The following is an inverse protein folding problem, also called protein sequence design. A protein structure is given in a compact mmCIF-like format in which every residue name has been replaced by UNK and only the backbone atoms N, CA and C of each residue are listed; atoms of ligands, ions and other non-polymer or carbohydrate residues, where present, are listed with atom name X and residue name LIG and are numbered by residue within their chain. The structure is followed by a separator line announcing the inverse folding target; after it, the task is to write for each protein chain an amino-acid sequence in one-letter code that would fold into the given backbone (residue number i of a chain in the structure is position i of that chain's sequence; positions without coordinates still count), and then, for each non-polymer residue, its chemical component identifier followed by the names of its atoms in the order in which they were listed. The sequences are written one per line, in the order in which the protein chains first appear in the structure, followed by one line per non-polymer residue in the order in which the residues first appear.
data_IF_380817466364
#
_entry.id   IF_380817466364
#
_cell.length_a   1.000
_cell.length_b   1.000
_cell.length_c   1.000
_cell.angle_alpha   90.00
_cell.angle_beta   90.00
_cell.angle_gamma   90.00
#
_symmetry.space_group_name_H-M   'P 1'
#
loop_
_entity.id
_entity.type
_entity.pdbx_description
1 polymer ?
#
# COMPACT_ATOMS: atom_id res chain seq x y z
N UNK A 1 -13.04 1.64 4.99
CA UNK A 1 -11.33 1.89 4.03
C UNK A 1 -10.60 2.40 5.08
N UNK A 2 -11.51 3.35 6.28
CA UNK A 2 -10.08 4.16 7.54
C UNK A 2 -9.81 3.34 8.22
N UNK A 3 -10.19 1.98 8.36
CA UNK A 3 -9.90 0.87 9.40
C UNK A 3 -8.62 0.29 8.67
N UNK A 4 -8.39 0.17 7.37
CA UNK A 4 -7.63 -0.18 6.55
C UNK A 4 -6.22 0.44 6.86
N UNK A 5 -6.30 1.46 6.41
CA UNK A 5 -5.29 2.71 6.35
C UNK A 5 -4.47 3.06 8.08
N UNK A 6 -5.31 2.76 8.86
CA UNK A 6 -4.93 2.90 10.20
C UNK A 6 -4.54 1.89 10.42
N UNK A 7 -4.66 0.39 9.99
CA UNK A 7 -3.35 -0.56 10.47
C UNK A 7 -2.20 -0.28 9.61
N UNK A 8 -2.13 0.04 8.10
CA UNK A 8 -1.06 0.18 7.64
C UNK A 8 -0.36 1.40 8.00
N UNK A 9 -0.68 2.22 8.96
CA UNK A 9 0.22 3.32 8.97
C UNK A 9 0.74 2.71 10.57
N UNK A 10 0.22 1.86 11.53
CA UNK A 10 0.67 1.11 12.56
C UNK A 10 1.53 0.01 12.44
N UNK A 11 1.76 -0.37 11.03
CA UNK A 11 2.36 -1.36 10.41
C UNK A 11 3.83 -0.34 10.24
N UNK A 12 3.78 0.24 9.32
CA UNK A 12 4.42 1.59 9.00
C UNK A 12 5.18 2.27 9.85
N UNK A 13 4.47 2.26 11.08
CA UNK A 13 5.04 3.16 12.57
C UNK A 13 6.71 2.37 12.68
N UNK A 14 7.68 3.03 13.20
CA UNK A 14 9.03 2.26 13.53
C UNK A 14 9.81 1.85 12.15
N UNK A 15 9.30 1.54 11.39
CA UNK A 15 9.98 1.16 9.60
C UNK A 15 11.09 2.07 9.01
N UNK A 16 12.35 2.04 9.42
CA UNK A 16 13.03 2.74 8.83
C UNK A 16 13.26 2.81 7.10
N UNK A 17 14.30 3.40 6.34
CA UNK A 17 14.00 3.28 4.87
C UNK A 17 14.81 1.98 4.65
N UNK A 18 15.80 1.39 5.69
CA UNK A 18 16.29 -0.19 4.73
C UNK A 18 15.34 -0.92 5.33
N UNK A 19 13.85 -1.19 6.27
CA UNK A 19 13.23 -1.97 6.31
C UNK A 19 12.33 -2.12 5.55
N UNK A 20 11.69 -0.49 4.77
CA UNK A 20 10.97 -0.24 4.23
C UNK A 20 11.65 -0.95 2.55
N UNK A 21 12.71 -0.73 2.00
CA UNK A 21 12.87 -1.30 0.67
C UNK A 21 13.59 -2.78 1.49
N UNK A 22 13.97 -3.53 2.23
CA UNK A 22 13.84 -4.77 2.48
C UNK A 22 13.31 -5.62 1.40
N UNK A 23 14.01 -6.55 1.09
CA UNK A 23 13.45 -8.03 0.41
C UNK A 23 13.95 -9.25 0.96
N UNK A 24 13.09 -10.17 1.35
CA UNK A 24 13.87 -11.10 2.18
C UNK A 24 14.04 -12.19 1.28
N UNK A 25 13.48 -12.26 -0.22
CA UNK A 25 14.07 -13.57 -1.51
C UNK A 25 13.26 -12.19 -2.51
N UNK A 26 14.06 -12.77 -3.08
CA UNK A 26 13.48 -12.91 -4.94
C UNK A 26 12.23 -12.83 -5.09
N UNK A 27 11.14 -13.52 -4.75
CA UNK A 27 10.22 -13.88 -4.84
C UNK A 27 9.24 -12.64 -3.72
N UNK A 28 9.65 -11.88 -2.81
CA UNK A 28 8.56 -10.87 -2.25
C UNK A 28 8.88 -9.64 -2.69
N UNK A 29 7.68 -8.88 -2.35
CA UNK A 29 7.88 -7.25 -2.51
C UNK A 29 7.80 -7.15 -1.03
N UNK A 30 8.70 -5.71 -1.47
CA UNK A 30 9.10 -4.75 -0.34
C UNK A 30 8.02 -4.22 0.56
N UNK A 31 7.99 -3.58 1.69
CA UNK A 31 6.93 -3.31 2.36
C UNK A 31 6.70 -1.90 1.51
N UNK A 32 8.09 -1.08 1.25
CA UNK A 32 7.62 -0.07 -0.05
C UNK A 32 6.54 0.03 -1.50
N UNK A 33 7.23 -0.87 -1.90
CA UNK A 33 6.52 -1.70 -3.38
C UNK A 33 4.81 -1.63 -3.01
N UNK A 34 4.29 -2.44 -1.64
CA UNK A 34 3.23 -2.92 -1.57
C UNK A 34 2.41 -1.77 -1.14
N UNK A 35 2.85 -1.07 -0.33
CA UNK A 35 2.42 0.13 -0.09
C UNK A 35 2.10 1.02 -0.73
N UNK A 36 2.76 1.39 -1.97
CA UNK A 36 2.87 1.88 -3.46
C UNK A 36 1.72 1.33 -4.25
N UNK A 37 1.99 0.39 -4.46
CA UNK A 37 0.69 -0.70 -5.00
C UNK A 37 -0.94 -0.54 -4.61
N UNK A 38 -1.11 -0.65 -3.32
CA UNK A 38 -2.27 -0.70 -2.37
C UNK A 38 -2.94 1.26 -2.96
N UNK A 39 -2.25 2.07 -3.14
CA UNK A 39 -2.42 3.29 -3.42
C UNK A 39 -2.88 3.25 -4.96
N UNK A 40 -1.79 2.99 -6.02
CA UNK A 40 -2.57 2.61 -7.06
C UNK A 40 -3.44 1.94 -7.69
N UNK A 41 -4.04 0.75 -6.72
CA UNK A 41 -5.19 -0.19 -6.67
C UNK A 41 -6.10 0.99 -6.54
N UNK A 42 -6.52 1.29 -5.35
CA UNK A 42 -7.42 2.17 -4.72
C UNK A 42 -7.56 2.95 -5.52
N UNK A 43 -6.20 3.89 -6.13
CA UNK A 43 -6.77 5.23 -6.95
C UNK A 43 -7.30 4.46 -8.35
N UNK A 44 -7.45 3.18 -9.25
CA UNK A 44 -7.93 2.64 -10.42
C UNK A 44 -9.34 2.36 -10.23
N UNK A 45 -9.78 1.71 -8.81
CA UNK A 45 -10.90 1.82 -8.27
C UNK A 45 -11.98 2.42 -8.02
N UNK A 46 -11.46 3.68 -7.66
CA UNK A 46 -11.86 5.12 -7.36
C UNK A 46 -12.53 5.65 -9.10
N UNK A 47 -11.36 5.70 -9.80
CA UNK A 47 -11.34 6.02 -11.39
C UNK A 47 -12.38 5.25 -12.20
N UNK A 48 -12.46 3.97 -12.17
CA UNK A 48 -12.81 3.51 -13.07
C UNK A 48 -14.00 2.40 -12.79
N UNK A 49 -14.60 2.34 -11.50
CA UNK A 49 -15.91 1.92 -11.08
C UNK A 49 -16.94 2.70 -9.54
N UNK A 50 -15.67 3.34 -9.10
CA UNK A 50 -16.56 4.55 -8.63
C UNK A 50 -17.23 5.68 -9.68
N UNK A 51 -16.22 6.31 -9.78
CA UNK A 51 -16.71 7.62 -11.56
C UNK A 51 -17.95 7.10 -12.04
N UNK A 52 -18.00 6.14 -12.46
CA UNK A 52 -19.42 6.02 -13.68
C UNK A 52 -20.49 5.78 -12.67
N UNK A 53 -20.73 5.69 -11.18
CA UNK A 53 -21.83 5.81 -10.05
C UNK A 53 -22.21 7.40 -10.03
N UNK A 54 -21.79 8.42 -10.20
CA UNK A 54 -21.79 9.66 -10.02
C UNK A 54 -21.87 10.04 -10.95
#
# INVERSE_FOLDING_TARGET
MERIWEMIDGVLEGLDKAAMVRQPTDQCNSVAWIRWHLTQVTDMFIHTRLRDLT
#
